data_IF_157133329104
#
_entry.id   IF_157133329104
#
_cell.length_a   1.000
_cell.length_b   1.000
_cell.length_c   1.000
_cell.angle_alpha   90.00
_cell.angle_beta   90.00
_cell.angle_gamma   90.00
#
_symmetry.space_group_name_H-M   'P 1'
#
loop_
_entity.id
_entity.type
_entity.pdbx_description
1 polymer ?
#
# COMPACT_ATOMS: atom_id res chain seq x y z
N UNK A 1 6.77 -15.96 -19.15
CA UNK A 1 8.27 -15.23 -19.49
C UNK A 1 8.46 -14.19 -18.51
N UNK A 2 9.72 -13.60 -18.86
CA UNK A 2 9.92 -12.55 -17.75
C UNK A 2 9.29 -11.17 -17.52
N UNK A 3 8.56 -11.18 -19.13
CA UNK A 3 7.57 -9.98 -19.18
C UNK A 3 6.66 -9.50 -18.17
N UNK A 4 6.13 -11.18 -17.90
CA UNK A 4 4.50 -11.12 -17.00
C UNK A 4 5.08 -11.35 -15.71
N UNK A 5 6.20 -11.84 -15.44
CA UNK A 5 7.02 -11.37 -14.09
C UNK A 5 7.15 -10.24 -13.46
N UNK A 6 7.38 -9.09 -14.15
CA UNK A 6 7.99 -7.44 -14.54
C UNK A 6 6.60 -6.50 -13.55
N UNK A 7 5.40 -6.85 -14.95
CA UNK A 7 4.13 -7.11 -14.65
C UNK A 7 3.43 -6.89 -13.36
N UNK A 8 3.58 -7.89 -13.00
CA UNK A 8 3.22 -8.10 -11.56
C UNK A 8 4.03 -7.52 -10.06
N UNK A 9 5.38 -7.71 -10.63
CA UNK A 9 6.51 -7.19 -9.08
C UNK A 9 6.68 -5.80 -9.35
N UNK A 10 6.71 -5.27 -10.43
CA UNK A 10 7.02 -3.53 -10.50
C UNK A 10 5.94 -2.74 -9.61
N UNK A 11 4.77 -3.04 -9.91
CA UNK A 11 3.71 -2.69 -9.19
C UNK A 11 3.66 -2.83 -7.51
N UNK A 12 3.98 -4.10 -7.13
CA UNK A 12 4.68 -4.39 -5.59
C UNK A 12 5.70 -3.19 -5.13
N UNK A 13 6.52 -3.29 -5.79
CA UNK A 13 7.83 -2.72 -5.79
C UNK A 13 7.61 -0.92 -4.88
N UNK A 14 6.51 -0.90 -6.00
CA UNK A 14 6.45 0.55 -6.25
C UNK A 14 5.40 1.05 -5.09
N UNK A 15 4.85 -0.22 -4.19
CA UNK A 15 3.65 0.46 -2.97
C UNK A 15 4.51 0.33 -2.22
N UNK A 16 5.55 -0.59 -1.84
CA UNK A 16 6.87 -0.57 -1.00
C UNK A 16 7.27 0.53 -0.68
N UNK A 17 8.21 1.23 -2.09
CA UNK A 17 9.09 1.78 -1.88
C UNK A 17 8.44 3.60 -1.87
N UNK A 18 6.62 3.46 -1.75
CA UNK A 18 5.66 4.60 -1.53
C UNK A 18 5.27 4.53 -0.08
N UNK A 19 5.58 3.37 0.54
CA UNK A 19 5.36 3.52 1.75
C UNK A 19 6.68 3.61 2.85
N UNK A 20 7.91 3.42 2.04
CA UNK A 20 9.02 3.39 2.88
C UNK A 20 8.92 5.35 2.95
N UNK A 21 8.92 5.87 1.97
CA UNK A 21 8.81 7.33 1.86
C UNK A 21 7.52 7.87 2.61
N UNK A 22 6.83 7.69 2.85
CA UNK A 22 5.48 7.69 4.18
C UNK A 22 6.09 7.56 5.30
N UNK A 23 6.87 6.39 5.69
CA UNK A 23 7.33 6.35 7.53
C UNK A 23 7.78 7.81 8.34
N UNK A 24 8.42 8.81 7.36
CA UNK A 24 8.61 10.06 7.69
C UNK A 24 7.59 11.03 7.70
N UNK A 25 6.36 10.44 7.27
CA UNK A 25 5.30 11.56 7.77
C UNK A 25 3.80 11.23 7.91
N UNK A 26 3.18 11.87 8.34
CA UNK A 26 1.76 11.76 8.79
C UNK A 26 0.69 10.96 7.72
N UNK A 27 1.13 10.93 6.84
CA UNK A 27 0.57 9.96 5.88
C UNK A 27 0.42 8.41 5.96
N UNK A 28 1.58 7.97 6.58
CA UNK A 28 1.76 6.40 6.84
C UNK A 28 0.67 5.79 7.57
N UNK A 29 0.16 4.64 7.23
CA UNK A 29 -1.15 3.64 7.67
C UNK A 29 -2.48 4.74 7.51
N UNK A 30 -2.33 5.98 6.47
CA UNK A 30 -3.72 6.04 6.27
C UNK A 30 -4.55 6.11 4.68
N UNK A 31 -5.30 5.97 4.20
CA UNK A 31 -5.84 5.20 2.90
C UNK A 31 -6.07 6.10 2.48
N UNK A 32 -5.07 6.39 1.09
CA UNK A 32 -5.04 6.90 -0.08
C UNK A 32 -6.52 7.69 -0.69
N UNK A 33 -7.76 6.76 -0.65
CA UNK A 33 -8.99 7.52 -0.90
C UNK A 33 -9.89 8.42 0.25
N UNK A 34 -10.24 7.88 1.31
CA UNK A 34 -10.86 8.32 2.52
C UNK A 34 -9.90 9.39 3.20
N UNK A 35 -8.62 9.07 3.21
CA UNK A 35 -7.89 9.90 4.46
C UNK A 35 -7.83 9.65 6.02
N UNK A 36 -8.83 8.58 6.13
CA UNK A 36 -8.91 7.73 7.83
C UNK A 36 -7.44 6.92 7.52
N UNK A 37 -7.43 6.43 9.02
CA UNK A 37 -6.54 5.51 9.30
C UNK A 37 -6.78 3.91 8.87
N UNK A 38 -6.17 3.56 8.01
CA UNK A 38 -5.99 1.98 7.65
C UNK A 38 -5.85 0.83 9.21
N UNK A 39 -6.55 0.03 8.91
CA UNK A 39 -6.73 -0.76 9.77
C UNK A 39 -6.03 -1.42 10.55
N UNK A 40 -5.07 -1.97 11.47
CA UNK A 40 -4.10 -2.27 11.77
C UNK A 40 -3.75 -3.87 11.46
N UNK A 41 -4.95 -4.74 11.37
CA UNK A 41 -4.61 -6.22 10.99
C UNK A 41 -4.57 -5.77 9.44
N UNK A 42 -4.55 -5.19 9.21
CA UNK A 42 -4.14 -4.81 7.19
C UNK A 42 -2.91 -4.72 7.48
N UNK A 43 -2.38 -3.78 7.99
CA UNK A 43 -0.72 -3.32 8.04
C UNK A 43 -0.04 -4.43 8.65
N UNK A 44 -0.42 -4.80 9.36
CA UNK A 44 0.47 -6.18 10.01
C UNK A 44 0.50 -7.12 9.08
N UNK A 45 -0.93 -7.50 7.93
CA UNK A 45 -0.69 -8.49 6.81
C UNK A 45 -0.19 -8.02 5.72
N UNK A 46 0.36 -6.68 5.47
CA UNK A 46 0.74 -5.65 4.82
C UNK A 46 1.05 -4.47 4.79
N UNK A 47 2.26 -4.24 4.91
CA UNK A 47 2.32 -2.76 5.53
C UNK A 47 2.42 -1.97 4.14
N UNK A 48 2.74 -2.38 2.99
CA UNK A 48 2.72 -1.29 1.99
C UNK A 48 0.93 -0.84 1.86
N UNK A 49 -0.11 -1.16 2.48
CA UNK A 49 -1.58 -1.00 2.37
C UNK A 49 -2.08 0.21 1.74
N UNK A 50 -2.49 0.40 1.08
CA UNK A 50 -2.50 1.42 0.53
C UNK A 50 -4.10 2.66 0.92
N UNK A 51 -4.92 1.42 0.93
CA UNK A 51 -6.53 1.89 1.17
C UNK A 51 -6.88 1.27 2.54
N UNK A 52 -7.59 1.06 2.94
CA UNK A 52 -8.34 0.48 4.27
C UNK A 52 -9.43 -0.89 3.44
N UNK A 53 -10.09 -0.95 4.36
CA UNK A 53 -11.05 -2.66 3.61
C UNK A 53 -11.86 -1.89 3.06
N UNK A 54 -12.53 -0.83 3.27
CA UNK A 54 -13.74 -0.20 2.38
C UNK A 54 -13.23 -0.06 1.11
N UNK A 55 -12.29 0.35 0.70
CA UNK A 55 -11.72 0.65 -0.50
C UNK A 55 -10.89 -0.10 -0.85
N UNK A 56 -11.07 -1.60 -1.02
CA UNK A 56 -9.94 -2.94 -1.52
C UNK A 56 -9.77 -2.62 -2.70
N UNK A 57 -10.64 -2.69 -3.67
CA UNK A 57 -11.06 -2.45 -4.77
C UNK A 57 -11.07 -1.40 -5.70
N UNK A 58 -10.46 -0.35 -5.35
CA UNK A 58 -10.36 1.04 -5.67
C UNK A 58 -9.12 1.31 -6.34
#
# INVERSE_FOLDING_TARGET
ARSSMIKTLEPRLNSILKALKGLNRDSFGKCEVCKKEIEMTRLEANPAARTCKEHLEN
#
